data_IF_324420933232
#
_entry.id   IF_324420933232
#
_cell.length_a   1.000
_cell.length_b   1.000
_cell.length_c   1.000
_cell.angle_alpha   90.00
_cell.angle_beta   90.00
_cell.angle_gamma   90.00
#
_symmetry.space_group_name_H-M   'P 1'
#
loop_
_entity.id
_entity.type
_entity.pdbx_description
1 polymer ?
#
# COMPACT_ATOMS: atom_id res chain seq x y z
N UNK A 1 18.94 15.54 10.53
CA UNK A 1 18.47 14.42 9.24
C UNK A 1 19.55 13.76 9.10
N UNK A 2 19.42 12.31 9.54
CA UNK A 2 20.81 11.38 9.20
C UNK A 2 20.91 11.33 7.70
N UNK A 3 21.86 11.72 6.93
CA UNK A 3 22.33 11.38 5.67
C UNK A 3 22.63 10.62 4.88
N UNK A 4 22.72 9.78 5.53
CA UNK A 4 23.26 7.82 5.01
C UNK A 4 22.09 7.26 4.99
N UNK A 5 21.15 7.67 5.51
CA UNK A 5 19.74 6.45 5.54
C UNK A 5 19.11 6.13 4.20
N UNK A 6 19.22 5.32 3.41
CA UNK A 6 19.17 4.93 2.08
C UNK A 6 17.35 5.95 2.09
N UNK A 7 16.88 6.23 1.18
CA UNK A 7 15.54 6.28 0.47
C UNK A 7 14.68 4.80 0.42
N UNK A 8 13.56 4.54 1.01
CA UNK A 8 13.19 3.16 0.92
C UNK A 8 12.97 3.04 -0.79
N UNK A 9 13.36 1.78 -1.03
CA UNK A 9 12.54 1.54 -2.35
C UNK A 9 11.37 0.71 -2.23
N UNK A 10 10.16 1.14 -2.88
CA UNK A 10 8.77 1.88 -2.88
C UNK A 10 8.45 0.36 -4.50
N UNK A 11 7.98 -0.72 -4.14
CA UNK A 11 7.29 -1.72 -4.84
C UNK A 11 6.07 -1.95 -4.98
N UNK A 12 5.25 -1.42 -6.12
CA UNK A 12 3.48 -1.48 -6.03
C UNK A 12 3.14 -2.70 -6.65
N UNK A 13 2.64 -3.97 -6.18
CA UNK A 13 2.08 -4.66 -6.35
C UNK A 13 0.04 -4.55 -7.11
N UNK A 14 -0.21 -4.93 -8.37
CA UNK A 14 -1.47 -4.40 -8.92
C UNK A 14 -2.03 -5.58 -9.56
N UNK A 15 -3.15 -5.50 -9.61
CA UNK A 15 -3.93 -6.39 -10.52
C UNK A 15 -5.28 -6.87 -10.18
N UNK A 16 -6.09 -7.30 -10.35
CA UNK A 16 -7.88 -7.64 -10.22
C UNK A 16 -7.97 -7.87 -8.78
N UNK A 17 -9.48 -8.22 -8.63
CA UNK A 17 -9.52 -8.61 -6.80
C UNK A 17 -9.51 -10.27 -7.56
N UNK A 18 -8.55 -11.51 -6.23
CA UNK A 18 -8.61 -12.44 -6.23
C UNK A 18 -7.57 -13.19 -7.16
N UNK A 19 -6.75 -11.96 -7.75
CA UNK A 19 -5.61 -12.66 -8.66
C UNK A 19 -4.52 -13.16 -7.93
N UNK A 20 -4.55 -13.30 -6.40
CA UNK A 20 -3.09 -13.48 -5.96
C UNK A 20 -2.22 -12.10 -4.86
N UNK A 21 -2.45 -11.60 -5.89
CA UNK A 21 -1.58 -10.01 -5.15
C UNK A 21 -0.92 -10.24 -3.90
N UNK A 22 -1.92 -10.31 -2.33
CA UNK A 22 -1.43 -10.28 -1.13
C UNK A 22 -0.94 -11.70 -0.91
N UNK A 23 -0.66 -13.12 -2.06
CA UNK A 23 0.01 -14.07 -1.94
C UNK A 23 1.34 -13.45 -2.47
N UNK A 24 1.29 -12.92 -3.51
CA UNK A 24 2.76 -12.76 -4.28
C UNK A 24 3.14 -11.52 -3.81
N UNK A 25 3.12 -10.40 -2.96
CA UNK A 25 3.55 -9.25 -1.93
C UNK A 25 3.70 -9.85 -0.96
N UNK A 26 3.19 -10.89 -0.12
CA UNK A 26 4.15 -11.80 0.84
C UNK A 26 5.25 -12.79 0.27
N UNK A 27 5.10 -13.63 -0.50
CA UNK A 27 6.12 -13.94 -1.32
C UNK A 27 7.55 -13.10 -1.11
N UNK A 28 7.13 -12.28 -2.13
CA UNK A 28 8.13 -10.98 -2.19
C UNK A 28 9.00 -10.43 -1.21
N UNK A 29 7.95 -10.04 -0.26
CA UNK A 29 8.78 -9.70 1.29
C UNK A 29 9.59 -10.57 2.05
N UNK A 30 9.15 -11.62 1.78
CA UNK A 30 10.09 -13.23 2.54
C UNK A 30 11.42 -13.64 1.77
N UNK A 31 11.08 -13.19 0.63
CA UNK A 31 12.54 -13.43 -0.19
C UNK A 31 13.09 -11.89 -0.60
N UNK A 32 12.94 -11.10 0.02
CA UNK A 32 13.65 -9.49 -0.25
C UNK A 32 14.14 -9.62 1.45
N UNK A 33 13.62 -10.20 2.30
CA UNK A 33 13.94 -9.93 3.69
C UNK A 33 15.38 -11.00 4.62
N UNK A 34 15.83 -11.77 3.16
CA UNK A 34 16.58 -12.77 3.31
C UNK A 34 18.02 -12.47 2.77
N UNK A 35 17.93 -11.13 1.93
CA UNK A 35 19.21 -10.53 2.03
C UNK A 35 19.92 -9.80 2.90
N UNK A 36 20.92 -10.01 3.39
CA UNK A 36 21.64 -9.16 4.16
C UNK A 36 21.71 -7.70 4.48
N UNK A 37 21.95 -7.50 2.92
CA UNK A 37 22.08 -5.82 2.65
C UNK A 37 20.75 -4.92 2.90
N UNK A 38 19.45 -5.90 2.92
CA UNK A 38 18.18 -5.30 3.43
C UNK A 38 17.24 -5.90 4.04
N UNK A 39 17.28 -5.99 5.34
CA UNK A 39 16.69 -6.98 6.78
C UNK A 39 15.51 -6.36 6.44
N UNK A 40 15.12 -5.23 6.54
CA UNK A 40 13.38 -4.48 6.35
C UNK A 40 12.99 -4.44 5.41
N UNK A 41 11.99 -5.04 5.42
CA UNK A 41 10.75 -5.01 4.13
C UNK A 41 9.91 -4.53 4.76
N UNK A 42 8.79 -3.56 4.79
CA UNK A 42 7.45 -3.62 5.02
C UNK A 42 6.34 -4.26 3.80
N UNK A 43 5.47 -4.63 4.49
CA UNK A 43 4.19 -4.95 3.27
C UNK A 43 2.89 -3.61 3.67
N UNK A 44 2.47 -3.03 3.00
CA UNK A 44 1.51 -2.54 3.16
C UNK A 44 0.45 -2.63 1.81
N UNK A 45 -0.83 -2.47 2.30
CA UNK A 45 -2.29 -2.73 1.33
C UNK A 45 -2.99 -1.45 1.42
N UNK A 46 -3.24 -1.38 0.25
CA UNK A 46 -4.07 -0.37 -0.03
C UNK A 46 -5.63 0.35 0.70
N UNK A 47 -5.61 -1.51 0.68
CA UNK A 47 -7.35 -1.36 1.85
C UNK A 47 -7.22 -0.35 2.62
N UNK A 48 -6.37 -0.52 3.04
CA UNK A 48 -6.35 0.99 4.77
C UNK A 48 -6.46 1.81 4.33
N UNK A 49 -6.47 2.25 2.79
CA UNK A 49 -7.31 3.91 2.24
C UNK A 49 -8.39 4.15 1.60
N UNK A 50 -9.12 2.72 2.00
CA UNK A 50 -10.64 3.16 1.45
C UNK A 50 -11.55 3.88 2.84
N UNK A 51 -11.97 4.62 2.21
CA UNK A 51 -13.12 5.42 2.92
C UNK A 51 -13.94 4.20 3.87
N UNK A 52 -14.16 4.73 5.49
CA UNK A 52 -14.69 3.96 6.06
C UNK A 52 -16.33 3.96 5.95
N UNK A 53 -17.25 2.57 6.07
CA UNK A 53 -18.15 2.42 5.75
C UNK A 53 -19.00 3.44 5.43
N UNK A 54 -19.13 4.17 6.67
CA UNK A 54 -19.77 5.17 7.16
C UNK A 54 -19.41 6.86 6.38
N UNK A 55 -18.07 6.50 5.98
CA UNK A 55 -18.04 7.83 4.37
C UNK A 55 -18.35 7.53 3.19
N UNK A 56 -18.30 6.04 3.06
CA UNK A 56 -18.85 5.45 1.75
C UNK A 56 -20.43 5.54 1.58
N UNK A 57 -21.11 5.13 2.65
CA UNK A 57 -22.37 5.10 2.55
C UNK A 57 -23.38 6.75 2.46
N UNK A 58 -22.41 7.43 3.21
CA UNK A 58 -22.77 8.81 3.02
C UNK A 58 -22.42 9.84 1.47
N UNK A 59 -21.18 9.14 1.05
CA UNK A 59 -21.56 9.44 -0.32
C UNK A 59 -21.88 8.78 -1.49
N UNK A 60 -22.96 7.89 -0.85
CA UNK A 60 -23.42 6.71 -1.70
C UNK A 60 -22.54 5.67 -2.68
N UNK A 61 -21.40 5.21 -2.22
CA UNK A 61 -19.99 4.78 -3.05
C UNK A 61 -20.17 3.20 -2.63
N UNK A 62 -21.14 2.96 -0.77
CA UNK A 62 -20.78 1.64 -0.68
C UNK A 62 -20.65 0.31 -2.13
N UNK A 63 -21.53 0.47 -3.14
CA UNK A 63 -21.57 -0.55 -4.15
C UNK A 63 -20.33 -0.34 -5.00
N UNK A 64 -19.95 1.09 -5.08
CA UNK A 64 -18.44 1.11 -5.54
C UNK A 64 -17.11 0.57 -4.65
N UNK A 65 -17.23 0.24 -3.51
CA UNK A 65 -16.06 0.07 -3.06
C UNK A 65 -15.15 -0.99 -3.56
N UNK A 66 -13.93 -0.78 -3.46
CA UNK A 66 -12.60 -1.28 -4.33
C UNK A 66 -12.46 -0.41 -5.96
N UNK A 67 -13.34 0.50 -6.22
CA UNK A 67 -13.04 1.39 -7.54
C UNK A 67 -12.43 3.14 -6.68
N UNK A 68 -11.56 3.97 -7.84
CA UNK A 68 -10.98 4.75 -7.41
C UNK A 68 -11.56 5.60 -6.27
N UNK A 69 -12.85 6.12 -6.40
CA UNK A 69 -13.14 6.99 -5.74
C UNK A 69 -13.73 6.34 -4.29
N UNK A 70 -14.00 5.02 -4.31
CA UNK A 70 -13.93 4.34 -2.81
C UNK A 70 -12.77 4.85 -1.85
N UNK A 71 -11.82 5.27 -2.08
CA UNK A 71 -10.07 5.35 -1.55
C UNK A 71 -9.95 6.91 -1.26
N UNK A 72 -9.39 7.54 0.01
CA UNK A 72 -8.24 8.13 0.30
C UNK A 72 -7.00 8.35 -0.68
N UNK A 73 -7.27 8.87 -1.96
CA UNK A 73 -6.24 9.06 -2.87
C UNK A 73 -5.28 10.06 -2.39
N UNK A 74 -5.35 10.97 -1.47
CA UNK A 74 -5.00 11.86 -0.91
C UNK A 74 -3.87 11.73 0.59
N UNK A 75 -4.52 10.41 1.08
CA UNK A 75 -3.89 10.23 2.31
C UNK A 75 -3.18 8.92 2.02
N UNK A 76 -3.39 8.22 0.50
CA UNK A 76 -2.22 6.93 -0.34
C UNK A 76 -1.09 7.74 -0.90
N UNK A 77 -1.10 9.00 -1.55
CA UNK A 77 -0.21 9.95 -2.06
C UNK A 77 1.30 10.62 -0.56
N UNK A 78 0.20 10.95 0.30
CA UNK A 78 0.63 11.72 1.43
C UNK A 78 2.21 10.40 2.16
N UNK A 79 1.19 9.02 2.90
CA UNK A 79 1.85 8.02 2.90
C UNK A 79 3.02 7.72 1.91
N UNK A 80 2.70 7.68 0.71
CA UNK A 80 3.85 7.64 -0.19
C UNK A 80 4.87 8.63 -0.08
N UNK A 81 4.74 9.96 -0.06
CA UNK A 81 5.55 10.91 0.07
C UNK A 81 6.36 10.68 1.35
N UNK A 82 5.90 10.38 2.25
CA UNK A 82 6.37 10.55 3.88
C UNK A 82 7.75 9.76 4.04
N UNK A 83 6.85 8.26 3.11
CA UNK A 83 8.25 7.24 2.98
C UNK A 83 9.14 7.31 2.34
N UNK A 84 9.13 7.83 1.42
CA UNK A 84 10.68 8.78 0.30
C UNK A 84 10.88 9.93 0.61
N UNK A 85 10.48 10.63 1.58
CA UNK A 85 11.19 11.19 2.81
C UNK A 85 12.34 11.36 3.95
#
# INVERSE_FOLDING_TARGET
>A
QNPDRPVPFVIGVAGSVAVGKSTTARVLQALLARWEHHPRVDLVTTDGFLYPNGELNRRNLMHRKGFPESYDRRGLMRFVTAVKS
#
